data_IF_836340698873
#
_entry.id   IF_836340698873
#
_cell.length_a   1.000
_cell.length_b   1.000
_cell.length_c   1.000
_cell.angle_alpha   90.00
_cell.angle_beta   90.00
_cell.angle_gamma   90.00
#
_symmetry.space_group_name_H-M   'P 1'
#
loop_
_entity.id
_entity.type
_entity.pdbx_description
1 polymer ?
#
# COMPACT_ATOMS: atom_id res chain seq x y z
N UNK A 1 -9.43 -7.63 -29.75
CA UNK A 1 -9.32 -8.82 -30.83
C UNK A 1 -9.66 -9.86 -29.97
N UNK A 2 -10.44 -10.73 -31.33
CA UNK A 2 -10.86 -12.09 -31.03
C UNK A 2 -9.73 -12.86 -30.95
N UNK A 3 -9.95 -13.77 -29.79
CA UNK A 3 -8.94 -14.91 -29.57
C UNK A 3 -9.82 -15.98 -30.13
N UNK A 4 -8.96 -16.57 -30.67
CA UNK A 4 -9.42 -18.49 -30.77
C UNK A 4 -9.13 -19.16 -29.34
N UNK A 5 -8.72 -18.44 -28.80
CA UNK A 5 -8.73 -19.31 -27.59
C UNK A 5 -10.32 -19.77 -27.01
N UNK A 6 -9.90 -21.01 -26.04
CA UNK A 6 -11.50 -21.37 -25.35
C UNK A 6 -11.89 -20.51 -24.36
N UNK A 7 -10.99 -19.24 -24.18
CA UNK A 7 -11.92 -18.23 -23.03
C UNK A 7 -12.69 -17.52 -23.24
N UNK A 8 -13.29 -16.81 -22.17
CA UNK A 8 -14.48 -15.57 -22.52
C UNK A 8 -14.28 -14.74 -23.62
N UNK A 9 -14.42 -13.86 -24.34
CA UNK A 9 -13.60 -12.78 -25.23
C UNK A 9 -13.50 -11.97 -24.31
N UNK A 10 -13.70 -11.32 -23.54
CA UNK A 10 -13.19 -10.28 -22.44
C UNK A 10 -13.11 -10.64 -20.80
N UNK A 11 -12.03 -9.64 -20.25
CA UNK A 11 -11.18 -10.39 -19.33
C UNK A 11 -11.15 -8.86 -18.53
N UNK A 12 -11.08 -9.00 -17.51
CA UNK A 12 -10.52 -7.76 -16.32
C UNK A 12 -9.41 -7.54 -16.30
N UNK A 13 -9.28 -6.58 -16.52
CA UNK A 13 -7.49 -5.70 -16.20
C UNK A 13 -7.73 -5.09 -14.68
N UNK A 14 -6.23 -5.03 -14.39
CA UNK A 14 -5.84 -4.43 -13.22
C UNK A 14 -5.85 -2.56 -13.33
N UNK A 15 -4.73 -2.64 -14.55
CA UNK A 15 -4.03 -1.45 -15.21
C UNK A 15 -4.58 -1.19 -16.63
N UNK A 16 -3.11 -2.03 -17.23
CA UNK A 16 -3.41 -2.01 -18.33
C UNK A 16 -3.34 -3.67 -19.35
N UNK A 17 -4.11 -3.30 -20.11
CA UNK A 17 -4.53 -4.06 -21.08
C UNK A 17 -3.49 -4.97 -21.29
N UNK A 18 -2.14 -5.41 -21.22
CA UNK A 18 -1.30 -6.31 -20.97
C UNK A 18 -1.27 -7.33 -19.23
N UNK A 19 -2.05 -6.66 -18.72
CA UNK A 19 -2.16 -7.07 -16.84
C UNK A 19 -3.35 -7.45 -16.81
N UNK A 20 -4.01 -8.26 -17.03
CA UNK A 20 -5.07 -9.03 -16.81
C UNK A 20 -5.18 -9.29 -15.08
N UNK A 21 -6.20 -9.36 -14.58
CA UNK A 21 -6.54 -9.14 -12.98
C UNK A 21 -6.21 -10.94 -13.18
N UNK A 22 -5.58 -11.29 -11.98
CA UNK A 22 -5.61 -12.37 -11.10
C UNK A 22 -7.42 -12.60 -10.37
N UNK A 23 -7.89 -13.70 -9.94
CA UNK A 23 -9.32 -13.18 -9.79
C UNK A 23 -9.19 -13.61 -7.93
N UNK A 24 -9.26 -12.87 -7.11
CA UNK A 24 -9.36 -13.13 -5.57
C UNK A 24 -10.75 -12.96 -5.02
N UNK A 25 -11.46 -12.97 -6.18
CA UNK A 25 -13.07 -12.90 -6.09
C UNK A 25 -13.72 -11.52 -5.94
N UNK A 26 -14.91 -11.32 -5.68
CA UNK A 26 -16.00 -10.58 -5.65
C UNK A 26 -16.22 -10.10 -4.07
N UNK A 27 -16.46 -9.10 -3.51
CA UNK A 27 -17.21 -8.67 -2.26
C UNK A 27 -18.55 -9.07 -1.95
N UNK A 28 -19.46 -8.65 -3.23
CA UNK A 28 -20.29 -8.85 -3.57
C UNK A 28 -20.76 -8.51 -4.34
N UNK A 29 -20.88 -10.13 -5.27
CA UNK A 29 -21.33 -10.50 -6.21
C UNK A 29 -22.61 -10.50 -7.07
N UNK A 30 -22.62 -9.65 -8.13
CA UNK A 30 -23.86 -9.64 -8.56
C UNK A 30 -24.51 -10.77 -9.16
N UNK A 31 -25.75 -11.25 -8.92
CA UNK A 31 -26.32 -12.43 -9.33
C UNK A 31 -26.87 -12.39 -10.84
N UNK A 32 -26.82 -10.88 -11.58
CA UNK A 32 -26.87 -10.96 -12.76
C UNK A 32 -25.68 -11.62 -13.36
N UNK A 33 -24.38 -11.35 -13.03
CA UNK A 33 -23.12 -11.68 -13.04
C UNK A 33 -22.69 -12.69 -13.00
N UNK A 34 -23.57 -14.20 -13.65
CA UNK A 34 -22.70 -15.55 -13.23
C UNK A 34 -21.01 -16.13 -12.75
N UNK A 35 -20.18 -15.01 -13.79
CA UNK A 35 -18.81 -15.01 -13.77
C UNK A 35 -18.45 -14.23 -12.60
N UNK A 36 -19.16 -13.48 -11.65
CA UNK A 36 -18.42 -12.88 -10.49
C UNK A 36 -18.44 -13.87 -9.67
N UNK A 37 -17.34 -14.30 -9.07
CA UNK A 37 -17.20 -15.55 -7.79
C UNK A 37 -16.86 -14.85 -7.02
N UNK A 38 -17.74 -15.19 -5.12
CA UNK A 38 -17.16 -15.04 -3.88
C UNK A 38 -15.95 -15.43 -3.57
N UNK A 39 -15.24 -14.43 -3.25
CA UNK A 39 -13.75 -14.54 -2.11
C UNK A 39 -13.54 -16.43 -1.69
N UNK A 40 -14.55 -16.95 -1.81
CA UNK A 40 -14.11 -18.62 -0.84
C UNK A 40 -14.36 -19.61 -1.74
N UNK A 41 -15.02 -18.62 -3.38
CA UNK A 41 -15.37 -19.49 -4.24
C UNK A 41 -13.61 -20.66 -4.52
N UNK A 42 -14.04 -21.82 -5.23
CA UNK A 42 -12.94 -22.89 -5.52
C UNK A 42 -11.82 -21.91 -6.64
N UNK A 43 -12.35 -20.87 -7.81
CA UNK A 43 -11.40 -20.02 -8.19
C UNK A 43 -10.39 -19.24 -7.16
N UNK A 44 -10.64 -18.31 -6.54
CA UNK A 44 -10.52 -17.48 -5.90
C UNK A 44 -9.27 -18.44 -4.94
N UNK A 45 -9.93 -19.33 -4.08
CA UNK A 45 -8.86 -20.29 -3.58
C UNK A 45 -8.08 -20.75 -4.08
N UNK A 46 -8.28 -21.26 -5.12
CA UNK A 46 -7.05 -21.53 -6.06
C UNK A 46 -5.57 -20.42 -6.34
N UNK A 47 -6.33 -19.18 -6.71
CA UNK A 47 -5.52 -18.22 -6.33
C UNK A 47 -4.42 -18.10 -5.61
N UNK A 48 -5.16 -17.95 -4.42
CA UNK A 48 -4.51 -17.90 -3.04
C UNK A 48 -3.39 -19.02 -2.80
N UNK A 49 -3.52 -20.18 -3.36
CA UNK A 49 -2.75 -21.05 -3.16
C UNK A 49 -1.49 -21.18 -4.28
N UNK A 50 -1.94 -20.57 -5.04
CA UNK A 50 -0.99 -20.14 -5.72
C UNK A 50 -0.06 -18.75 -5.45
N UNK A 51 -0.57 -18.16 -5.22
CA UNK A 51 0.10 -16.92 -4.52
C UNK A 51 0.94 -17.61 -2.98
N UNK A 52 0.47 -18.52 -2.27
CA UNK A 52 1.21 -19.09 -1.47
C UNK A 52 2.49 -20.14 -1.59
N UNK A 53 2.31 -20.71 -3.09
CA UNK A 53 3.25 -21.38 -3.66
C UNK A 53 4.22 -20.33 -3.93
N UNK A 54 4.00 -19.30 -4.81
CA UNK A 54 5.35 -18.33 -4.70
C UNK A 54 6.05 -17.80 -4.31
N UNK A 55 5.54 -17.07 -2.72
CA UNK A 55 5.70 -16.91 -1.64
C UNK A 55 6.89 -18.26 -0.83
N UNK A 56 6.17 -19.15 -1.34
CA UNK A 56 7.12 -20.30 -0.57
C UNK A 56 8.46 -20.77 -1.24
N UNK A 57 8.42 -20.50 -2.44
CA UNK A 57 9.61 -20.78 -3.48
C UNK A 57 10.72 -19.61 -3.33
N UNK A 58 10.07 -18.09 -2.43
CA UNK A 58 11.27 -17.42 -2.43
C UNK A 58 11.89 -17.71 -1.26
N UNK A 59 10.72 -17.51 -0.62
CA UNK A 59 11.77 -17.78 1.30
C UNK A 59 11.86 -19.08 1.44
N UNK A 60 11.55 -20.08 0.81
CA UNK A 60 13.11 -21.06 0.67
C UNK A 60 14.09 -21.25 -0.08
N UNK A 61 14.49 -20.06 -0.55
CA UNK A 61 15.52 -19.53 -1.28
C UNK A 61 16.38 -18.59 -0.29
N UNK A 62 15.89 -17.98 0.86
CA UNK A 62 16.16 -17.00 1.86
C UNK A 62 15.91 -15.61 1.79
N UNK A 63 14.99 -15.67 1.12
CA UNK A 63 14.24 -14.30 1.44
C UNK A 63 13.82 -14.22 2.12
N UNK A 64 14.07 -12.95 3.08
CA UNK A 64 13.44 -12.60 4.55
C UNK A 64 12.15 -12.14 4.69
N UNK A 65 11.52 -11.64 3.65
CA UNK A 65 10.61 -10.97 3.69
C UNK A 65 9.56 -10.32 1.85
N UNK A 66 8.26 -9.73 1.85
CA UNK A 66 8.27 -9.41 0.97
C UNK A 66 7.69 -7.56 1.19
N UNK A 67 8.26 -6.93 0.02
CA UNK A 67 6.96 -5.65 -0.15
C UNK A 67 5.79 -5.94 -0.97
N UNK A 68 4.86 -5.75 -0.71
CA UNK A 68 3.24 -6.19 -1.22
C UNK A 68 2.65 -5.11 -2.22
N UNK A 69 2.78 -4.98 -2.95
CA UNK A 69 2.45 -3.96 -4.06
C UNK A 69 0.88 -3.92 -4.53
N UNK A 70 0.57 -2.98 -4.91
CA UNK A 70 -1.38 -2.34 -4.40
C UNK A 70 -2.13 -3.51 -3.51
N UNK A 71 -1.52 -3.75 -2.42
CA UNK A 71 -2.65 -4.73 -1.48
C UNK A 71 -3.33 -4.54 -1.13
N UNK A 72 -4.27 -3.22 -1.41
CA UNK A 72 -5.51 -2.67 -1.06
C UNK A 72 -6.40 -3.01 -2.22
N UNK A 73 -6.08 -3.58 -3.67
CA UNK A 73 -6.85 -3.95 -4.64
C UNK A 73 -7.23 -5.03 -5.24
N UNK A 74 -7.20 -6.10 -4.09
CA UNK A 74 -7.37 -7.51 -4.57
C UNK A 74 -8.31 -7.79 -4.79
N UNK A 75 -9.30 -7.51 -3.96
CA UNK A 75 -10.50 -8.22 -4.06
C UNK A 75 -11.44 -7.19 -5.04
N UNK A 76 -12.59 -7.25 -6.10
CA UNK A 76 -13.20 -6.44 -6.49
C UNK A 76 -14.57 -6.15 -5.78
N UNK A 77 -14.70 -4.90 -6.36
CA UNK A 77 -16.44 -4.06 -5.62
C UNK A 77 -16.19 -4.39 -4.06
N UNK A 78 -15.01 -3.90 -3.68
CA UNK A 78 -14.85 -4.13 -2.21
C UNK A 78 -14.84 -2.57 -1.22
N UNK A 79 -16.27 -1.88 -1.16
CA UNK A 79 -15.64 -0.84 -0.51
C UNK A 79 -15.53 -1.30 0.80
N UNK A 80 -14.64 -0.08 1.66
CA UNK A 80 -13.86 -0.54 2.96
C UNK A 80 -13.06 -1.68 3.27
N UNK A 81 -12.75 -2.41 1.81
CA UNK A 81 -11.34 -3.51 1.79
C UNK A 81 -12.06 -4.38 3.04
N UNK A 82 -12.90 -4.68 3.44
CA UNK A 82 -13.39 -6.02 4.41
C UNK A 82 -12.80 -7.25 3.51
N UNK A 83 -12.92 -7.36 2.55
CA UNK A 83 -13.05 -8.74 1.95
C UNK A 83 -11.18 -9.15 1.28
N UNK A 84 -11.13 -8.01 1.06
CA UNK A 84 -9.01 -8.09 0.56
C UNK A 84 -8.37 -7.95 1.88
N UNK A 85 -8.91 -7.73 3.33
CA UNK A 85 -8.76 -7.44 4.52
C UNK A 85 -8.43 -9.28 4.79
N UNK A 86 -9.99 -9.59 4.60
CA UNK A 86 -10.11 -11.42 4.64
C UNK A 86 -8.91 -12.13 4.39
N UNK A 87 -8.96 -11.95 2.65
CA UNK A 87 -7.81 -12.11 1.64
C UNK A 87 -6.51 -12.57 2.21
N UNK A 88 -6.17 -11.53 2.67
CA UNK A 88 -4.92 -11.19 3.46
C UNK A 88 -4.36 -11.65 4.49
N UNK A 89 -5.65 -12.24 5.84
CA UNK A 89 -5.51 -12.26 6.76
C UNK A 89 -5.43 -14.14 6.95
N UNK A 90 -5.84 -14.64 5.77
CA UNK A 90 -6.07 -16.03 5.19
C UNK A 90 -4.37 -16.35 5.02
N UNK A 91 -3.92 -15.54 4.04
CA UNK A 91 -2.50 -15.56 3.35
C UNK A 91 -1.27 -15.37 4.59
N UNK A 92 -1.45 -14.00 5.63
CA UNK A 92 -0.39 -13.64 6.55
C UNK A 92 -0.68 -14.54 7.30
N UNK A 93 -1.60 -15.28 8.02
CA UNK A 93 -1.81 -16.36 9.16
C UNK A 93 -0.97 -17.84 8.29
N UNK A 94 -1.15 -18.26 7.61
CA UNK A 94 -0.31 -19.22 6.80
C UNK A 94 1.02 -18.70 7.00
N UNK A 95 1.38 -17.51 6.15
CA UNK A 95 2.66 -17.14 6.19
C UNK A 95 3.47 -16.62 6.96
N UNK A 96 2.55 -16.65 8.53
CA UNK A 96 3.44 -16.18 10.03
C UNK A 96 3.41 -17.68 10.67
N UNK A 97 2.86 -18.67 10.19
CA UNK A 97 2.63 -19.88 10.67
C UNK A 97 4.14 -20.85 9.92
N UNK A 98 4.14 -20.65 8.72
CA UNK A 98 5.53 -21.18 7.90
C UNK A 98 6.62 -20.40 7.89
N UNK A 99 6.67 -19.40 7.99
CA UNK A 99 7.60 -18.75 8.29
C UNK A 99 7.78 -17.25 9.11
N UNK A 100 8.25 -17.85 10.59
CA UNK A 100 7.72 -16.60 12.05
C UNK A 100 8.91 -15.53 11.64
N UNK A 101 9.73 -15.87 11.08
CA UNK A 101 11.02 -14.62 11.04
C UNK A 101 10.28 -13.53 10.01
N UNK A 102 9.78 -13.94 9.07
CA UNK A 102 9.51 -13.41 7.42
C UNK A 102 8.73 -11.92 8.11
N UNK A 103 9.10 -10.63 7.08
CA UNK A 103 8.27 -9.60 7.16
C UNK A 103 7.23 -9.83 6.21
N UNK A 104 6.38 -8.74 6.02
CA UNK A 104 5.52 -8.61 5.11
C UNK A 104 4.92 -7.14 5.06
N UNK A 105 5.43 -5.91 4.23
CA UNK A 105 5.56 -4.71 4.19
C UNK A 105 4.10 -4.72 2.91
N UNK A 106 3.35 -3.42 3.01
CA UNK A 106 2.20 -3.11 2.53
C UNK A 106 2.36 -2.55 2.00
N UNK A 107 1.84 -2.22 0.49
CA UNK A 107 1.65 -0.44 0.13
C UNK A 107 0.28 -0.76 -0.17
N UNK A 108 -0.42 -0.36 1.18
CA UNK A 108 -2.10 0.25 1.22
C UNK A 108 -2.38 1.46 1.53
N UNK A 109 -1.23 2.27 1.92
CA UNK A 109 -1.28 3.79 2.52
C UNK A 109 -2.47 3.77 3.43
N UNK A 110 -2.72 3.20 4.49
CA UNK A 110 -4.02 3.05 5.33
C UNK A 110 -3.25 1.54 6.28
N UNK A 111 -2.27 2.37 7.57
CA UNK A 111 -1.66 1.54 8.17
C UNK A 111 -2.57 0.56 9.06
N UNK A 112 -3.65 1.20 9.82
CA UNK A 112 -5.27 0.36 10.55
C UNK A 112 -5.59 -1.09 9.51
N UNK A 113 -5.77 -0.28 8.14
CA UNK A 113 -6.37 -1.11 6.97
C UNK A 113 -5.57 -2.73 7.10
N UNK A 114 -3.68 -2.64 6.64
CA UNK A 114 -2.99 -3.38 6.98
C UNK A 114 -2.51 -3.90 7.87
N UNK A 115 -2.72 -3.24 8.95
CA UNK A 115 -2.60 -4.04 10.16
C UNK A 115 -3.58 -5.21 10.65
N UNK A 116 -4.81 -4.41 10.27
CA UNK A 116 -5.86 -5.81 10.35
C UNK A 116 -5.94 -6.47 9.43
N UNK A 117 -5.56 -6.53 8.49
CA UNK A 117 -5.09 -7.77 7.00
C UNK A 117 -3.63 -8.33 7.52
N UNK A 118 -2.90 -8.15 8.37
CA UNK A 118 -1.80 -8.74 9.20
C UNK A 118 -0.50 -8.64 8.85
N UNK A 119 -0.43 -7.33 8.18
CA UNK A 119 0.94 -6.82 7.64
C UNK A 119 1.68 -6.33 8.72
N UNK A 120 3.23 -6.48 8.77
CA UNK A 120 3.56 -5.91 9.53
C UNK A 120 4.36 -4.59 9.50
N UNK A 121 4.69 -4.01 8.14
CA UNK A 121 4.25 -2.58 7.91
C UNK A 121 4.00 -2.27 6.83
N UNK A 122 3.69 -1.12 6.55
CA UNK A 122 2.95 -0.40 5.93
C UNK A 122 3.24 1.04 5.39
N UNK A 123 3.49 1.64 4.51
CA UNK A 123 3.51 2.59 3.91
C UNK A 123 2.37 4.01 4.35
N UNK A 124 2.65 5.00 5.00
CA UNK A 124 1.97 6.27 4.55
C UNK A 124 2.52 7.02 3.29
N UNK A 125 1.98 6.54 2.32
CA UNK A 125 2.19 7.44 1.05
C UNK A 125 1.61 8.47 1.21
N UNK A 126 1.48 9.04 -0.05
CA UNK A 126 1.23 10.08 -0.68
C UNK A 126 -1.03 9.98 -1.41
N UNK A 127 -1.25 9.17 -1.49
CA UNK A 127 -1.72 9.33 -2.14
C UNK A 127 -3.52 8.98 -1.42
N UNK A 128 -4.08 10.19 -1.76
CA UNK A 128 -5.52 10.25 -1.28
C UNK A 128 -5.43 11.06 -0.05
N UNK A 129 -6.45 10.59 1.04
CA UNK A 129 -7.00 11.09 2.03
C UNK A 129 -5.70 11.18 2.89
N UNK A 130 -4.57 10.17 2.86
CA UNK A 130 -2.99 10.51 3.65
C UNK A 130 -2.16 11.53 2.81
N UNK A 131 -2.16 12.91 3.09
CA UNK A 131 -1.63 13.79 2.02
C UNK A 131 0.15 13.33 2.83
N UNK A 132 0.89 13.27 2.56
CA UNK A 132 2.08 13.62 2.50
C UNK A 132 2.85 14.63 2.28
N UNK A 133 2.12 14.88 0.82
CA UNK A 133 2.48 16.25 0.13
C UNK A 133 1.83 17.40 1.08
N UNK A 134 0.94 17.40 2.26
CA UNK A 134 0.63 18.70 2.94
C UNK A 134 2.51 18.75 3.52
N UNK A 135 3.21 17.87 3.93
CA UNK A 135 4.20 18.28 4.62
C UNK A 135 5.23 18.44 3.31
N UNK A 136 5.17 18.50 2.38
CA UNK A 136 6.88 18.47 1.46
C UNK A 136 6.38 19.06 0.30
N UNK A 137 5.45 18.47 -0.35
CA UNK A 137 5.48 18.55 -2.01
C UNK A 137 3.90 18.97 -2.31
N UNK A 138 3.53 20.32 -2.81
CA UNK A 138 2.07 20.47 -2.89
C UNK A 138 2.24 22.00 -4.34
N UNK A 139 2.99 21.93 -5.25
CA UNK A 139 3.37 23.14 -5.58
C UNK A 139 2.62 22.87 -7.30
N UNK A 140 3.15 22.01 -7.96
CA UNK A 140 2.90 21.85 -9.13
C UNK A 140 2.76 20.73 -9.96
N UNK A 141 2.08 19.92 -10.28
CA UNK A 141 2.37 18.37 -10.87
C UNK A 141 1.73 17.59 -10.49
N UNK A 142 0.83 17.45 -9.33
CA UNK A 142 0.43 16.03 -8.58
C UNK A 142 -1.08 16.03 -8.57
N UNK A 143 -1.86 14.51 -8.18
CA UNK A 143 -2.88 13.98 -8.36
C UNK A 143 -4.02 15.11 -7.41
N UNK A 144 -3.54 15.96 -6.62
CA UNK A 144 -3.94 16.53 -5.29
C UNK A 144 -4.01 18.47 -5.83
N UNK A 145 -5.32 19.21 -5.46
CA UNK A 145 -5.07 20.87 -5.77
C UNK A 145 -3.72 20.92 -4.71
N UNK A 146 -2.87 22.19 -5.67
CA UNK A 146 -2.05 22.55 -4.99
C UNK A 146 -2.27 23.39 -3.44
N UNK A 147 -1.74 23.30 -2.54
CA UNK A 147 -1.96 23.72 -1.31
C UNK A 147 -0.24 24.31 -0.80
N UNK A 148 -0.04 24.93 0.27
CA UNK A 148 1.40 25.43 1.01
C UNK A 148 1.75 24.51 1.93
N UNK A 149 2.71 23.41 1.76
CA UNK A 149 3.30 22.74 2.45
C UNK A 149 4.23 22.83 3.90
N UNK A 150 3.89 22.63 4.68
CA UNK A 150 4.03 22.71 6.06
C UNK A 150 5.46 23.45 6.21
N UNK A 151 6.63 22.38 5.69
CA UNK A 151 7.70 22.82 5.67
C UNK A 151 8.51 23.84 4.35
N UNK A 152 7.16 24.34 3.88
CA UNK A 152 7.65 25.53 2.87
C UNK A 152 8.18 26.63 3.35
N UNK A 153 9.29 27.22 3.05
CA UNK A 153 10.33 28.31 3.23
C UNK A 153 9.44 29.71 3.80
N UNK A 154 7.81 29.77 2.84
CA UNK A 154 6.97 31.08 3.36
C UNK A 154 6.22 30.30 4.74
N UNK A 155 6.53 29.36 5.77
CA UNK A 155 6.10 29.23 6.96
C UNK A 155 4.53 29.03 7.09
N UNK A 156 3.45 29.11 5.67
CA UNK A 156 2.28 28.77 5.50
C UNK A 156 1.48 28.29 5.75
N UNK A 157 2.10 26.90 5.87
CA UNK A 157 1.31 25.37 5.72
C UNK A 157 0.62 25.08 7.31
N UNK A 158 -0.04 24.47 7.15
CA UNK A 158 -0.86 23.55 8.52
C UNK A 158 -0.28 22.24 8.75
N UNK A 159 0.30 21.77 10.02
CA UNK A 159 0.46 20.60 10.34
C UNK A 159 -0.61 19.71 10.79
N UNK A 160 -1.73 20.09 11.22
CA UNK A 160 -3.24 19.44 11.92
C UNK A 160 -3.68 18.64 11.34
N UNK A 161 -3.76 18.78 10.29
CA UNK A 161 -4.26 17.72 9.49
C UNK A 161 -3.29 16.47 9.00
N UNK A 162 -2.50 16.39 8.96
CA UNK A 162 -1.30 15.15 8.72
C UNK A 162 -1.20 15.08 10.43
N UNK A 163 -1.23 15.77 11.23
CA UNK A 163 -0.89 15.24 12.68
C UNK A 163 -2.14 14.26 13.30
N UNK A 164 -3.25 14.76 13.04
CA UNK A 164 -4.14 13.88 13.35
C UNK A 164 -4.79 13.04 12.64
N UNK A 165 -4.74 12.70 11.48
CA UNK A 165 -4.26 11.58 10.83
C UNK A 165 -3.45 10.64 11.32
N UNK A 166 -2.31 10.92 10.88
CA UNK A 166 -0.72 10.16 11.49
C UNK A 166 -1.39 9.69 13.16
N UNK A 167 -1.73 10.35 14.06
CA UNK A 167 -2.17 10.11 15.41
C UNK A 167 -3.25 9.00 15.56
N UNK A 168 -4.00 9.09 14.54
CA UNK A 168 -5.08 8.24 14.60
C UNK A 168 -4.55 6.94 13.94
N UNK A 169 -3.61 6.67 12.74
CA UNK A 169 -3.25 5.80 12.90
C UNK A 169 -2.09 4.62 13.52
N UNK A 170 -1.12 6.05 14.05
CA UNK A 170 -0.18 5.28 14.84
C UNK A 170 -1.09 4.52 16.32
N UNK A 171 -2.25 5.34 16.56
CA UNK A 171 -2.74 4.76 17.75
C UNK A 171 -3.48 3.58 17.40
N UNK A 172 -3.96 3.15 16.21
CA UNK A 172 -4.55 2.09 15.63
C UNK A 172 -3.90 0.51 15.97
N UNK A 173 -2.55 1.12 15.30
CA UNK A 173 -1.21 0.28 15.19
C UNK A 173 -0.54 -0.38 16.14
N UNK A 174 -0.34 0.49 17.12
CA UNK A 174 0.97 0.64 18.44
C UNK A 174 0.70 -0.75 18.77
N UNK A 175 2.19 -1.33 19.03
CA UNK A 175 2.00 -2.45 19.33
C UNK A 175 1.48 -3.70 18.68
N UNK A 176 1.09 -3.59 17.76
CA UNK A 176 0.50 -4.68 16.44
C UNK A 176 1.52 -4.08 14.84
N UNK A 177 1.64 -3.18 14.60
CA UNK A 177 2.20 -3.09 13.31
C UNK A 177 3.20 -1.75 13.35
N UNK A 178 3.86 -1.52 12.46
CA UNK A 178 4.87 -0.32 12.23
C UNK A 178 4.08 0.53 11.00
N UNK A 179 4.68 1.88 11.10
CA UNK A 179 3.72 2.54 10.20
C UNK A 179 5.09 2.81 9.16
N UNK A 180 5.49 2.83 7.99
CA UNK A 180 6.69 3.89 7.21
C UNK A 180 6.64 5.07 6.68
N UNK A 181 7.39 6.12 6.68
CA UNK A 181 7.08 7.08 6.39
C UNK A 181 8.34 7.35 5.42
N UNK A 182 8.13 7.55 4.05
CA UNK A 182 9.27 7.28 3.11
C UNK A 182 9.67 8.71 2.03
N UNK A 183 10.81 9.01 2.21
CA UNK A 183 11.56 10.49 2.24
C UNK A 183 11.33 10.68 1.03
N UNK A 184 10.45 9.44 -0.12
CA UNK A 184 11.21 9.29 -1.68
C UNK A 184 10.79 8.02 -1.92
N UNK A 185 10.53 7.80 -3.28
CA UNK A 185 9.97 6.42 -3.84
C UNK A 185 10.64 6.87 -5.41
N UNK A 186 10.35 5.71 -6.40
CA UNK A 186 10.43 5.69 -7.69
C UNK A 186 9.35 6.01 -8.23
N UNK A 187 8.36 6.61 -7.48
CA UNK A 187 6.45 7.08 -8.28
C UNK A 187 6.74 8.76 -7.96
N UNK A 188 7.75 9.21 -6.85
CA UNK A 188 7.12 10.06 -6.21
C UNK A 188 8.62 11.55 -6.28
N UNK A 189 8.64 12.34 -6.08
CA UNK A 189 9.86 13.40 -6.38
C UNK A 189 10.72 13.09 -5.00
N UNK A 190 12.05 13.00 -5.02
CA UNK A 190 13.13 12.71 -3.88
C UNK A 190 12.59 14.12 -3.17
N UNK A 191 13.70 13.99 -1.79
CA UNK A 191 13.06 14.62 -0.97
C UNK A 191 14.36 16.36 -1.43
N UNK A 192 15.56 16.23 -2.28
CA UNK A 192 15.87 17.31 -2.79
C UNK A 192 15.02 17.65 -3.99
N UNK A 193 14.11 18.45 -4.40
CA UNK A 193 12.96 18.57 -5.12
C UNK A 193 12.53 20.10 -4.82
N UNK A 194 12.37 21.02 -5.85
CA UNK A 194 11.57 21.79 -6.05
C UNK A 194 12.12 23.00 -5.55
N UNK A 195 11.41 23.89 -4.59
CA UNK A 195 11.77 24.88 -3.75
C UNK A 195 12.60 24.12 -2.10
N UNK A 196 12.70 22.79 -2.04
CA UNK A 196 13.75 22.70 -1.24
C UNK A 196 14.98 21.46 -1.51
N UNK A 197 15.78 22.63 -1.79
CA UNK A 197 16.96 22.80 -2.30
C UNK A 197 18.28 23.22 -1.52
N UNK A 198 17.89 23.21 -0.15
CA UNK A 198 19.39 23.60 0.60
C UNK A 198 19.45 22.76 1.39
N UNK A 199 20.84 22.70 1.99
CA UNK A 199 21.16 21.43 3.17
C UNK A 199 20.25 21.88 4.46
N UNK A 200 20.46 23.00 4.91
CA UNK A 200 19.28 22.97 6.04
C UNK A 200 17.83 22.50 6.03
N UNK A 201 17.24 23.04 4.84
CA UNK A 201 15.84 22.35 4.30
C UNK A 201 15.58 20.87 4.69
N UNK A 202 16.91 20.19 4.32
CA UNK A 202 16.70 18.71 4.18
C UNK A 202 16.52 18.20 5.55
N UNK A 203 17.94 19.16 6.05
CA UNK A 203 18.03 18.49 7.62
C UNK A 203 17.14 18.85 8.56
N UNK A 204 16.01 19.50 8.19
CA UNK A 204 14.94 19.72 9.24
C UNK A 204 13.66 18.59 8.92
N UNK A 205 14.47 18.50 7.39
CA UNK A 205 12.77 17.06 7.15
C UNK A 205 13.20 16.18 6.86
N UNK A 206 14.85 15.69 7.21
CA UNK A 206 15.00 14.82 7.43
C UNK A 206 15.14 14.10 9.15
N UNK A 207 15.43 15.45 10.36
CA UNK A 207 15.04 15.67 11.54
C UNK A 207 13.61 15.04 11.77
N UNK A 208 12.57 15.51 11.15
CA UNK A 208 11.37 15.21 11.50
C UNK A 208 10.68 13.90 11.42
N UNK A 209 11.68 13.03 10.12
CA UNK A 209 11.23 11.61 9.96
C UNK A 209 11.82 10.88 10.66
N UNK A 210 13.29 11.02 11.19
CA UNK A 210 14.21 10.11 12.26
C UNK A 210 13.53 10.16 13.53
N UNK A 211 12.42 11.29 13.78
CA UNK A 211 12.08 11.73 15.36
C UNK A 211 10.64 11.35 15.17
N UNK A 212 10.05 11.00 14.41
CA UNK A 212 8.38 10.12 14.32
C UNK A 212 8.28 9.06 15.27
N UNK A 213 7.68 9.03 15.90
CA UNK A 213 7.26 7.62 17.01
C UNK A 213 6.62 6.45 16.60
N UNK A 214 6.80 5.87 16.44
CA UNK A 214 7.00 3.69 16.05
C UNK A 214 6.84 3.87 14.49
N UNK A 215 8.05 4.17 13.98
CA UNK A 215 8.28 4.18 12.77
C UNK A 215 9.70 3.62 12.08
N UNK A 216 9.96 2.75 11.27
CA UNK A 216 10.95 2.41 10.20
C UNK A 216 11.19 3.34 9.36
N UNK A 217 12.08 4.10 9.07
CA UNK A 217 12.70 5.42 8.56
C UNK A 217 13.00 4.67 6.98
N UNK A 218 12.15 4.51 5.92
CA UNK A 218 12.43 3.64 4.76
C UNK A 218 12.76 4.58 3.83
N UNK A 219 14.48 4.30 3.64
CA UNK A 219 15.55 5.53 2.43
C UNK A 219 15.46 4.62 1.27
N UNK A 220 14.50 5.17 0.69
CA UNK A 220 14.94 4.28 -0.84
C UNK A 220 16.25 5.49 -1.39
N UNK A 221 17.30 5.09 -1.09
CA UNK A 221 18.83 5.39 -2.13
C UNK A 221 18.88 4.44 -3.26
N UNK A 222 18.14 5.29 -4.45
CA UNK A 222 18.94 4.69 -6.01
C UNK A 222 19.24 5.90 -6.12
#
# INVERSE_FOLDING_TARGET
MKTDSGRSPFYIKNYYDSQPALNYGYANPNPQHAWEQPIDAPGPMAVRREIENIIAFWMDKGADGFRVDMASSVVKNDPGKLASIKVWQDISSWYKAKYPEGVLISEWSNPKESSAAGFNIDFMMHTGKYNFSSLFFNKVGGEFEPQVSYFAKQGKGQIKEWYDLYTEQYNATKGKSYISLPTGNHDIQRLNAGDRNTLDQLKVTMTFFLTMPGHAVYLLWR
#
